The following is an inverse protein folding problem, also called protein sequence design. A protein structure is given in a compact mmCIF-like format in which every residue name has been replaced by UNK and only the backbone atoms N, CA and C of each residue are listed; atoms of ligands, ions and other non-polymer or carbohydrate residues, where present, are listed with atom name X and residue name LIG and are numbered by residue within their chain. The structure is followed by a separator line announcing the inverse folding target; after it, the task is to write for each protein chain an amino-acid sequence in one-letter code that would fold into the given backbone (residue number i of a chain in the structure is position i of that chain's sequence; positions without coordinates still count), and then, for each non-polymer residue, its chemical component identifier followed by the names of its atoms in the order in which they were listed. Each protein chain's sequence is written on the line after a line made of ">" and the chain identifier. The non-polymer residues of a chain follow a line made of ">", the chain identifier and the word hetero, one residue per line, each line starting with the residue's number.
data_IF_860568455237
#
_entry.id   IF_860568455237
#
_cell.length_a   1.000
_cell.length_b   1.000
_cell.length_c   1.000
_cell.angle_alpha   90.00
_cell.angle_beta   90.00
_cell.angle_gamma   90.00
#
_symmetry.space_group_name_H-M   'P 1'
#
loop_
_entity.id
_entity.type
_entity.pdbx_description
1 polymer ?
#
# COMPACT_ATOMS: atom_id res chain seq x y z
N UNK A 1 20.10 -16.37 -4.66
CA UNK A 1 19.52 -18.20 -3.76
C UNK A 1 20.33 -18.63 -3.40
N UNK A 2 19.75 -19.78 -2.77
CA UNK A 2 20.59 -20.77 -2.53
C UNK A 2 21.17 -21.16 -3.76
N UNK A 3 22.36 -22.51 -3.89
CA UNK A 3 22.47 -23.30 -4.97
C UNK A 3 21.93 -24.34 -5.34
N UNK A 4 20.86 -24.62 -4.74
CA UNK A 4 19.58 -25.50 -4.58
C UNK A 4 18.37 -25.21 -5.36
N UNK A 5 17.90 -24.04 -4.99
CA UNK A 5 16.60 -23.62 -5.26
C UNK A 5 16.08 -23.28 -4.54
N UNK A 6 16.40 -23.84 -3.18
CA UNK A 6 15.04 -24.07 -2.49
C UNK A 6 15.05 -22.80 -1.08
N UNK A 7 13.98 -22.41 -0.93
CA UNK A 7 13.52 -21.19 0.11
C UNK A 7 14.06 -21.40 1.72
N UNK A 8 15.27 -20.72 1.84
CA UNK A 8 16.04 -20.11 2.74
C UNK A 8 15.76 -18.88 3.87
N UNK A 9 15.23 -19.53 4.80
CA UNK A 9 14.83 -18.23 5.98
C UNK A 9 15.97 -17.35 6.37
N UNK A 10 17.20 -17.78 6.47
CA UNK A 10 18.68 -17.26 6.43
C UNK A 10 19.03 -16.17 5.71
N UNK A 11 19.12 -16.78 4.26
CA UNK A 11 19.53 -15.74 3.52
C UNK A 11 18.35 -14.54 2.89
N UNK A 12 17.21 -14.51 3.12
CA UNK A 12 16.09 -13.77 3.19
C UNK A 12 16.22 -12.91 4.26
N UNK A 13 16.17 -13.02 5.21
CA UNK A 13 16.73 -12.06 6.40
C UNK A 13 17.90 -11.54 6.12
N UNK A 14 19.40 -12.01 5.46
CA UNK A 14 20.05 -11.07 5.11
C UNK A 14 20.04 -9.92 4.21
N UNK A 15 18.98 -10.80 3.22
CA UNK A 15 18.57 -9.50 2.12
C UNK A 15 17.97 -8.74 2.38
N UNK A 16 16.87 -8.96 3.47
CA UNK A 16 15.92 -7.80 3.95
C UNK A 16 16.68 -7.01 4.88
N UNK A 17 17.66 -7.38 5.60
CA UNK A 17 18.34 -6.41 6.71
C UNK A 17 19.38 -5.34 5.67
N UNK A 18 20.04 -6.15 4.67
CA UNK A 18 20.87 -5.20 3.54
C UNK A 18 19.71 -4.05 3.35
N UNK A 19 18.49 -4.52 2.49
CA UNK A 19 17.40 -3.49 2.41
C UNK A 19 17.23 -2.65 3.42
N UNK A 20 17.35 -2.99 4.42
CA UNK A 20 16.13 -2.11 5.49
C UNK A 20 17.35 -2.04 6.77
N UNK A 21 18.66 -1.58 6.79
CA UNK A 21 19.31 -1.64 7.83
C UNK A 21 18.86 -0.80 9.29
N UNK A 22 17.90 -0.27 9.47
CA UNK A 22 17.03 0.29 10.46
C UNK A 22 16.81 -0.85 11.24
N UNK A 23 16.46 -1.65 9.98
CA UNK A 23 15.39 -2.99 11.08
C UNK A 23 16.90 -3.90 11.63
N UNK A 24 17.83 -4.13 10.75
CA UNK A 24 18.67 -4.41 11.32
C UNK A 24 19.24 -4.16 12.81
N UNK A 25 19.23 -2.92 12.86
CA UNK A 25 19.45 -2.36 14.88
C UNK A 25 18.56 -2.59 15.68
N UNK A 26 17.58 -3.01 15.27
CA UNK A 26 16.45 -3.77 16.70
C UNK A 26 17.11 -4.73 16.98
N UNK A 27 17.39 -4.98 18.75
CA UNK A 27 17.86 -6.07 19.17
C UNK A 27 17.54 -7.34 18.90
N UNK A 28 15.89 -7.67 18.57
CA UNK A 28 15.15 -9.14 18.10
C UNK A 28 15.83 -9.18 16.83
N UNK A 29 15.91 -8.31 15.51
CA UNK A 29 16.25 -8.31 14.67
C UNK A 29 18.13 -8.70 14.50
N UNK A 30 18.90 -8.29 15.64
CA UNK A 30 20.34 -8.13 15.73
C UNK A 30 20.07 -9.34 16.65
N UNK A 31 19.32 -9.77 17.19
CA UNK A 31 19.76 -11.55 17.35
C UNK A 31 19.15 -12.65 16.37
N UNK A 32 18.28 -12.47 15.86
CA UNK A 32 17.89 -13.47 14.64
C UNK A 32 18.98 -13.17 13.64
N UNK A 33 19.74 -12.47 13.68
CA UNK A 33 20.75 -12.28 12.68
C UNK A 33 21.83 -13.20 13.13
N UNK A 34 22.07 -13.05 14.18
CA UNK A 34 23.29 -13.53 15.00
C UNK A 34 23.14 -15.29 14.97
N UNK A 35 22.06 -15.94 14.72
CA UNK A 35 21.55 -17.07 15.33
C UNK A 35 22.49 -17.95 13.56
N UNK A 36 22.26 -17.17 12.31
CA UNK A 36 22.42 -18.02 11.17
C UNK A 36 21.70 -18.82 10.80
N UNK A 37 22.28 -20.18 10.33
CA UNK A 37 21.72 -21.22 10.20
C UNK A 37 20.70 -21.98 11.21
N UNK A 38 20.26 -21.16 12.15
CA UNK A 38 19.93 -22.12 13.76
C UNK A 38 18.31 -21.43 13.37
N UNK A 39 18.41 -20.52 12.65
CA UNK A 39 16.60 -19.49 12.63
C UNK A 39 15.80 -20.52 11.95
N UNK A 40 14.83 -20.41 12.55
CA UNK A 40 13.75 -21.39 12.36
C UNK A 40 12.70 -19.84 11.63
N UNK A 41 11.83 -20.49 11.25
CA UNK A 41 10.93 -19.76 10.40
C UNK A 41 9.47 -19.09 11.07
N UNK A 42 9.54 -19.82 11.91
CA UNK A 42 8.78 -19.55 13.39
C UNK A 42 8.92 -18.68 13.80
N UNK A 43 10.22 -18.12 14.11
CA UNK A 43 11.19 -16.90 14.94
C UNK A 43 10.89 -15.87 14.21
N UNK A 44 11.32 -15.81 12.58
CA UNK A 44 10.63 -15.07 11.82
C UNK A 44 9.68 -14.40 11.49
N UNK A 45 8.37 -15.61 11.50
CA UNK A 45 7.55 -15.06 11.56
C UNK A 45 7.22 -14.11 12.39
N UNK A 46 7.24 -14.42 13.84
CA UNK A 46 6.57 -13.63 14.86
C UNK A 46 7.41 -12.04 15.01
N UNK A 47 8.87 -12.60 14.47
CA UNK A 47 9.08 -11.03 14.31
C UNK A 47 9.10 -10.21 13.05
N UNK A 48 8.58 -10.52 11.97
CA UNK A 48 8.13 -9.92 11.04
C UNK A 48 6.73 -9.60 10.93
N UNK A 49 5.50 -10.14 11.66
CA UNK A 49 4.14 -10.01 11.73
C UNK A 49 3.84 -8.64 12.05
N UNK A 50 4.08 -8.08 13.05
CA UNK A 50 4.24 -6.68 13.25
C UNK A 50 4.92 -5.97 12.37
N UNK A 51 5.94 -6.00 12.22
CA UNK A 51 6.74 -5.21 10.97
C UNK A 51 6.40 -4.93 9.50
N UNK A 52 5.19 -5.93 9.32
CA UNK A 52 4.19 -6.39 7.91
C UNK A 52 3.43 -4.80 8.39
N UNK A 53 3.29 -4.01 9.09
CA UNK A 53 2.22 -3.06 9.41
C UNK A 53 3.43 -1.43 9.29
N UNK A 54 4.05 -1.54 9.42
CA UNK A 54 5.25 -0.50 9.32
C UNK A 54 4.90 -0.22 7.06
N UNK A 55 4.32 1.31 6.74
CA UNK A 55 4.87 1.32 5.68
C UNK A 55 5.86 1.58 4.83
N UNK A 56 7.02 1.59 5.67
CA UNK A 56 7.72 1.82 4.70
C UNK A 56 8.64 0.31 4.59
N UNK A 57 8.43 -0.55 5.46
CA UNK A 57 8.87 -1.74 5.41
C UNK A 57 8.17 -3.51 4.60
N UNK A 58 6.54 -3.34 4.56
CA UNK A 58 5.86 -3.93 3.94
C UNK A 58 6.30 -4.36 2.33
N UNK A 59 6.39 -3.65 1.28
CA UNK A 59 7.24 -4.25 0.22
C UNK A 59 8.61 -5.07 0.51
N UNK A 60 9.09 -4.29 1.19
CA UNK A 60 10.30 -4.95 1.43
C UNK A 60 10.33 -6.18 1.74
N UNK A 61 9.70 -6.42 2.60
CA UNK A 61 9.38 -7.58 3.33
C UNK A 61 8.64 -8.47 2.49
N UNK A 62 7.41 -8.74 2.05
CA UNK A 62 6.75 -9.47 0.69
C UNK A 62 7.89 -9.86 -0.35
N UNK A 63 8.82 -9.25 -0.36
CA UNK A 63 9.69 -9.21 -1.96
C UNK A 63 10.57 -10.52 -1.17
N UNK A 64 11.11 -10.29 0.37
CA UNK A 64 12.16 -11.15 0.69
C UNK A 64 11.72 -12.30 1.26
N UNK A 65 10.05 -12.50 1.77
CA UNK A 65 9.90 -13.33 2.30
C UNK A 65 8.64 -14.08 1.42
N UNK A 66 8.47 -13.93 0.35
CA UNK A 66 7.56 -14.09 -0.59
C UNK A 66 6.64 -15.57 -0.03
N UNK A 67 7.89 -16.22 0.13
CA UNK A 67 7.02 -18.38 0.42
C UNK A 67 6.32 -18.40 1.48
N UNK A 68 6.77 -17.16 2.75
CA UNK A 68 6.04 -17.91 4.30
C UNK A 68 5.06 -16.36 4.13
N UNK A 69 4.75 -15.16 3.52
CA UNK A 69 4.19 -14.21 3.61
C UNK A 69 2.67 -14.29 4.31
N UNK A 70 2.14 -15.88 3.44
CA UNK A 70 0.98 -16.06 4.59
C UNK A 70 0.69 -16.23 5.82
N UNK A 71 1.56 -17.12 6.18
CA UNK A 71 2.08 -17.47 7.51
C UNK A 71 2.30 -15.88 8.46
N UNK A 72 2.97 -15.21 7.85
CA UNK A 72 3.46 -13.42 8.44
C UNK A 72 1.83 -12.68 8.28
N UNK A 73 1.17 -13.00 7.57
CA UNK A 73 0.53 -11.82 7.10
C UNK A 73 -0.95 -12.75 8.36
N UNK A 74 -1.36 -14.36 8.63
CA UNK A 74 -1.71 -14.74 9.28
C UNK A 74 -1.43 -14.78 10.76
N UNK A 75 -0.38 -14.36 10.74
CA UNK A 75 0.11 -14.11 11.98
C UNK A 75 -0.50 -12.70 12.43
N UNK A 76 -0.06 -11.77 11.59
CA UNK A 76 -0.57 -9.95 11.81
C UNK A 76 -1.89 -10.21 12.04
N UNK A 77 -2.59 -10.73 11.33
CA UNK A 77 -4.05 -11.07 11.37
C UNK A 77 -4.67 -11.30 13.28
N UNK A 78 -3.61 -12.27 13.49
CA UNK A 78 -3.69 -12.95 14.65
C UNK A 78 -3.79 -12.08 15.98
N UNK A 79 -2.68 -11.02 16.29
CA UNK A 79 -2.26 -9.62 16.24
C UNK A 79 -3.39 -8.52 16.38
N UNK A 80 -3.68 -8.50 15.46
CA UNK A 80 -4.49 -7.73 15.35
C UNK A 80 -5.83 -7.91 16.02
N UNK A 81 -6.43 -9.03 15.83
CA UNK A 81 -8.12 -10.00 16.62
C UNK A 81 -7.55 -9.44 18.01
N UNK A 82 -6.46 -9.43 18.48
CA UNK A 82 -6.25 -8.92 20.13
C UNK A 82 -6.33 -7.68 20.78
N UNK A 83 -6.62 -6.53 19.58
CA UNK A 83 -6.65 -5.05 19.51
C UNK A 83 -7.65 -4.81 20.03
N UNK A 84 -7.86 -3.77 21.36
CA UNK A 84 -9.30 -4.00 21.66
C UNK A 84 -10.20 -3.19 20.80
N UNK A 85 -9.42 -2.01 20.18
CA UNK A 85 -10.15 -1.19 19.13
C UNK A 85 -9.91 -1.14 17.81
N UNK A 86 -10.68 -1.11 16.61
CA UNK A 86 -10.05 -1.35 15.45
C UNK A 86 -10.99 0.12 14.78
N UNK A 87 -11.75 0.74 15.98
CA UNK A 87 -12.87 1.92 15.06
C UNK A 87 -12.63 2.76 14.78
N UNK A 88 -12.45 3.52 16.13
CA UNK A 88 -12.17 5.19 16.42
C UNK A 88 -10.55 5.15 17.36
N UNK A 89 -10.42 6.05 17.30
CA UNK A 89 -9.19 6.53 18.19
C UNK A 89 -10.10 7.40 19.50
N UNK A 90 -9.18 7.40 20.22
CA UNK A 90 -9.74 8.68 21.30
C UNK A 90 -9.22 10.15 21.32
N UNK A 91 -10.40 10.82 22.25
CA UNK A 91 -9.83 11.91 21.79
C UNK A 91 -8.93 12.83 22.11
N UNK A 92 -8.11 12.10 23.10
CA UNK A 92 -6.97 12.79 24.11
C UNK A 92 -5.59 12.43 22.95
N UNK A 93 -6.25 11.66 21.40
CA UNK A 93 -4.93 12.02 20.84
C UNK A 93 -4.26 12.98 19.66
N UNK A 94 -5.37 14.05 20.02
CA UNK A 94 -5.46 14.50 18.88
C UNK A 94 -4.14 15.85 18.72
N UNK A 95 -2.95 15.93 19.87
CA UNK A 95 -2.31 16.86 19.78
C UNK A 95 -0.76 16.26 19.52
N UNK A 96 -0.98 14.94 19.07
CA UNK A 96 0.71 14.48 18.04
C UNK A 96 0.62 14.10 16.66
N UNK A 97 0.45 14.78 15.76
CA UNK A 97 0.48 14.38 14.45
C UNK A 97 1.66 14.02 13.91
N UNK A 98 1.13 12.87 12.86
CA UNK A 98 2.20 12.43 12.19
C UNK A 98 1.58 10.99 11.67
N UNK A 99 1.61 10.76 10.53
CA UNK A 99 1.96 9.34 9.99
C UNK A 99 3.10 8.84 10.31
N UNK A 100 3.01 7.97 11.45
CA UNK A 100 4.88 7.81 12.11
C UNK A 100 5.80 8.13 12.20
N UNK A 101 5.74 9.51 11.98
CA UNK A 101 7.56 10.37 11.74
C UNK A 101 8.19 10.17 12.96
N UNK A 102 8.91 8.44 12.81
CA UNK A 102 10.03 8.65 13.34
C UNK A 102 10.37 6.81 12.99
N UNK A 103 11.80 6.97 12.96
CA UNK A 103 12.20 5.93 12.22
C UNK A 103 12.75 5.27 13.28
N UNK A 104 12.06 4.91 14.30
CA UNK A 104 12.04 4.16 15.75
C UNK A 104 10.97 3.55 16.05
N UNK A 105 9.80 3.53 15.52
CA UNK A 105 8.52 2.92 15.81
C UNK A 105 8.31 1.27 15.27
N UNK A 106 9.10 0.57 15.58
CA UNK A 106 9.17 -0.97 14.55
C UNK A 106 7.80 -1.82 15.84
N UNK A 107 7.15 -1.63 16.77
CA UNK A 107 6.57 -2.01 17.54
C UNK A 107 4.67 -1.45 16.90
N UNK A 108 5.09 -1.26 16.38
CA UNK A 108 3.28 -0.95 15.38
C UNK A 108 2.68 -0.99 16.37
N UNK A 109 2.19 -2.25 16.79
CA UNK A 109 0.76 -2.42 17.24
C UNK A 109 0.21 -1.78 18.90
N UNK A 110 1.82 -2.56 20.03
CA UNK A 110 1.62 -1.76 21.12
C UNK A 110 1.54 -0.11 20.99
N UNK A 111 2.34 0.30 19.90
CA UNK A 111 2.73 1.88 20.13
C UNK A 111 1.04 2.46 19.93
N UNK A 112 -0.41 2.11 18.72
CA UNK A 112 -1.23 2.62 18.49
C UNK A 112 -2.09 2.29 19.68
N UNK A 113 -1.71 0.54 20.30
CA UNK A 113 -2.38 0.36 21.17
C UNK A 113 -2.45 1.67 22.62
N UNK A 114 -1.66 1.67 23.10
CA UNK A 114 -1.09 2.89 23.92
C UNK A 114 -1.64 3.93 23.93
N UNK A 115 -1.38 4.70 22.77
CA UNK A 115 -2.16 5.95 22.37
C UNK A 115 -3.49 6.41 21.94
N UNK A 116 -3.99 4.88 22.31
CA UNK A 116 -5.62 4.59 21.83
C UNK A 116 -5.57 5.19 20.45
N UNK A 117 -5.03 4.64 19.51
CA UNK A 117 -5.10 4.87 17.82
C UNK A 117 -5.55 4.12 16.91
N UNK A 118 -6.79 3.42 17.85
CA UNK A 118 -6.81 2.33 17.20
C UNK A 118 -7.05 1.97 15.24
N UNK A 119 -8.00 3.16 15.19
CA UNK A 119 -8.30 3.31 13.61
C UNK A 119 -7.45 3.81 12.69
N UNK A 120 -5.93 4.56 13.38
CA UNK A 120 -4.77 5.00 12.58
C UNK A 120 -4.07 3.40 12.07
N UNK A 121 -4.54 2.51 13.39
CA UNK A 121 -3.42 1.00 12.97
C UNK A 121 -4.56 0.30 12.09
N UNK A 122 -5.70 0.72 12.09
CA UNK A 122 -6.59 0.10 11.15
C UNK A 122 -6.48 0.57 9.96
N UNK A 123 -5.87 1.69 9.71
CA UNK A 123 -6.01 1.89 8.21
C UNK A 123 -4.44 1.64 7.80
N UNK A 124 -3.16 1.81 8.94
CA UNK A 124 -1.70 1.19 8.45
C UNK A 124 -1.98 -0.11 7.93
N UNK A 125 -3.40 -1.09 8.72
CA UNK A 125 -2.87 -2.51 8.19
C UNK A 125 -4.03 -2.69 7.32
N UNK A 126 -4.77 -1.75 5.96
CA UNK A 126 -5.33 -1.60 5.58
C UNK A 126 -4.36 -1.51 4.16
N UNK A 127 -3.56 -0.94 4.64
CA UNK A 127 -2.49 0.20 3.38
C UNK A 127 -2.11 -0.92 3.27
N UNK A 128 -1.13 -2.38 4.62
CA UNK A 128 -0.05 -3.23 4.11
C UNK A 128 -0.86 -4.35 3.60
N UNK A 129 -2.16 -4.61 3.89
CA UNK A 129 -2.60 -5.97 2.83
C UNK A 129 -3.01 -5.22 1.62
N UNK A 130 -3.46 -4.19 1.32
CA UNK A 130 -3.39 -3.86 0.06
C UNK A 130 -2.03 -3.99 -0.73
N UNK A 131 -0.72 -3.31 -0.06
CA UNK A 131 -0.19 -3.50 -0.81
C UNK A 131 0.43 -5.20 -0.71
N UNK A 132 -0.16 -5.98 0.00
CA UNK A 132 0.39 -7.64 0.01
C UNK A 132 0.24 -8.02 -0.92
N UNK A 133 -1.57 -7.65 -1.29
CA UNK A 133 -2.16 -8.62 -2.23
C UNK A 133 -1.95 -7.81 -3.67
N UNK A 134 -1.45 -6.80 -3.79
CA UNK A 134 -0.65 -5.99 -5.11
C UNK A 134 0.50 -7.08 -5.58
N UNK A 135 1.18 -7.43 -4.74
CA UNK A 135 2.60 -8.22 -5.03
C UNK A 135 1.99 -9.92 -5.05
N UNK A 136 1.38 -10.38 -4.11
CA UNK A 136 0.89 -11.91 -4.02
C UNK A 136 -0.89 -12.27 -3.37
N UNK A 137 -1.88 -11.84 -4.83
CA UNK A 137 -3.07 -11.99 -4.75
C UNK A 137 -3.64 -12.97 -4.09
N UNK A 138 -2.59 -14.21 -4.03
CA UNK A 138 -2.92 -15.42 -3.32
C UNK A 138 -3.56 -15.50 -1.45
N UNK A 139 -2.94 -13.85 -1.06
CA UNK A 139 -3.25 -13.55 -0.01
C UNK A 139 -4.60 -13.10 0.18
N UNK A 140 -5.49 -13.18 -0.43
CA UNK A 140 -7.03 -12.46 -0.65
C UNK A 140 -7.57 -13.28 0.68
N UNK A 141 -7.15 -14.69 1.00
CA UNK A 141 -8.38 -15.68 1.71
C UNK A 141 -7.56 -14.77 3.27
N UNK A 142 -6.74 -14.59 3.56
CA UNK A 142 -6.06 -14.59 4.94
C UNK A 142 -6.30 -13.17 5.07
N UNK A 143 -6.31 -12.42 4.38
CA UNK A 143 -6.87 -10.62 4.69
C UNK A 143 -8.37 -10.65 4.49
N UNK A 144 -9.29 -11.25 4.14
CA UNK A 144 -10.88 -11.50 4.14
C UNK A 144 -10.88 -12.02 5.92
N UNK A 145 -9.99 -12.85 6.71
CA UNK A 145 -10.15 -13.56 7.58
C UNK A 145 -9.92 -12.00 8.85
N UNK A 146 -9.17 -10.89 8.23
CA UNK A 146 -8.99 -9.92 9.25
C UNK A 146 -10.69 -9.29 9.01
N UNK A 147 -10.92 -8.84 7.63
CA UNK A 147 -12.14 -8.06 7.76
C UNK A 147 -13.39 -8.79 7.76
N UNK A 148 -13.45 -10.01 8.92
CA UNK A 148 -14.13 -10.43 9.50
C UNK A 148 -14.71 -9.67 11.22
N UNK A 149 -13.98 -9.54 11.41
CA UNK A 149 -13.93 -8.65 12.57
C UNK A 149 -13.64 -7.03 12.41
N UNK A 150 -12.48 -6.55 11.68
CA UNK A 150 -12.17 -5.37 11.30
C UNK A 150 -13.29 -4.53 10.62
N UNK A 151 -13.73 -3.06 10.67
CA UNK A 151 -14.38 -2.56 10.14
C UNK A 151 -13.74 -2.67 8.28
N UNK A 152 -14.31 -1.60 7.95
CA UNK A 152 -13.89 -0.89 6.35
C UNK A 152 -12.98 -0.33 6.20
N UNK A 153 -12.39 -0.38 5.56
CA UNK A 153 -10.59 0.61 5.37
C UNK A 153 -11.03 2.06 5.41
N UNK A 154 -12.64 2.62 4.95
CA UNK A 154 -13.06 4.18 4.77
C UNK A 154 -13.88 3.96 6.24
N UNK A 155 -13.70 3.51 7.48
CA UNK A 155 -14.53 3.78 8.63
C UNK A 155 -13.94 5.32 9.08
N UNK A 156 -13.14 5.74 8.80
CA UNK A 156 -12.99 7.46 9.30
C UNK A 156 -13.77 8.33 8.32
N UNK A 157 -14.26 7.82 7.08
CA UNK A 157 -15.19 8.41 6.06
C UNK A 157 -16.73 8.17 6.84
N UNK A 158 -17.40 7.30 7.38
CA UNK A 158 -18.08 7.17 7.48
C UNK A 158 -18.57 7.24 9.17
N UNK A 159 -17.62 7.30 10.22
CA UNK A 159 -17.75 7.98 10.99
C UNK A 159 -18.07 9.44 11.22
N UNK A 160 -17.51 10.27 10.40
CA UNK A 160 -17.55 11.68 10.26
C UNK A 160 -18.64 11.87 9.33
N UNK A 161 -19.41 11.51 8.63
CA UNK A 161 -20.48 11.44 7.63
C UNK A 161 -20.47 12.91 6.70
N UNK A 162 -21.38 13.35 8.12
CA UNK A 162 -21.83 14.85 6.76
C UNK A 162 -20.38 16.28 6.88
N UNK A 163 -19.79 16.01 8.03
CA UNK A 163 -18.96 16.79 7.85
C UNK A 163 -17.54 16.76 7.56
N UNK A 164 -17.13 16.53 6.41
CA UNK A 164 -15.70 16.31 6.14
C UNK A 164 -15.03 17.90 6.51
N UNK A 165 -14.20 18.24 7.26
CA UNK A 165 -13.50 19.17 7.92
C UNK A 165 -12.29 19.17 6.55
N UNK A 166 -12.29 20.12 5.55
CA UNK A 166 -11.27 19.91 4.14
C UNK A 166 -10.16 20.90 4.64
N UNK A 167 -9.26 20.47 6.12
CA UNK A 167 -8.00 21.34 6.08
C UNK A 167 -6.85 20.16 5.64
N UNK A 168 -6.18 21.02 5.24
CA UNK A 168 -4.60 20.44 5.10
C UNK A 168 -4.18 19.41 5.32
N UNK A 169 -4.05 18.73 6.68
CA UNK A 169 -3.54 17.91 7.26
C UNK A 169 -4.70 17.19 6.93
N UNK A 170 -5.92 16.90 7.47
CA UNK A 170 -7.72 16.49 7.60
C UNK A 170 -7.62 15.54 6.20
N UNK A 171 -6.97 16.44 5.00
CA UNK A 171 -7.48 15.86 3.81
C UNK A 171 -6.40 14.39 2.86
N UNK A 172 -5.18 15.04 3.85
CA UNK A 172 -4.13 13.81 3.48
C UNK A 172 -4.83 12.50 3.91
N UNK A 173 -5.40 12.35 5.25
CA UNK A 173 -5.79 10.83 5.97
C UNK A 173 -6.63 10.79 4.93
N UNK A 174 -8.05 11.29 4.22
CA UNK A 174 -8.65 11.09 3.30
C UNK A 174 -8.51 10.49 2.18
N UNK A 175 -7.40 11.03 1.56
CA UNK A 175 -6.96 10.75 0.42
C UNK A 175 -5.80 9.24 0.30
N UNK A 176 -5.65 9.08 1.95
CA UNK A 176 -4.96 7.59 2.14
C UNK A 176 -6.07 6.80 1.85
N UNK A 177 -7.04 7.11 2.81
CA UNK A 177 -7.82 5.96 3.35
C UNK A 177 -8.75 5.45 1.60
N UNK A 178 -9.40 6.60 1.10
CA UNK A 178 -10.10 6.73 -0.17
C UNK A 178 -8.87 5.71 -1.55
N UNK A 179 -7.91 5.72 -1.26
CA UNK A 179 -6.93 5.33 -2.28
C UNK A 179 -6.64 3.49 -1.89
N UNK A 180 -6.73 3.46 -0.59
CA UNK A 180 -6.62 2.02 -0.38
C UNK A 180 -7.71 1.30 -0.13
N UNK A 181 -8.63 1.64 -0.22
CA UNK A 181 -10.17 1.79 -0.25
C UNK A 181 -10.50 1.12 -1.35
N UNK A 182 -10.08 1.85 -2.79
CA UNK A 182 -10.39 1.74 -4.04
C UNK A 182 -9.21 0.21 -4.45
N UNK A 183 -7.89 0.47 -4.03
CA UNK A 183 -6.86 -0.28 -4.60
C UNK A 183 -7.35 -2.05 -4.28
N UNK A 184 -8.09 -2.04 -2.87
CA UNK A 184 -8.76 -3.37 -1.82
C UNK A 184 -9.93 -3.26 -3.16
N UNK A 185 -10.88 -2.77 -3.56
CA UNK A 185 -11.59 -3.30 -4.23
C UNK A 185 -10.93 -3.58 -5.52
N UNK A 186 -10.21 -2.96 -6.64
CA UNK A 186 -9.66 -3.39 -7.35
C UNK A 186 -9.22 -4.74 -7.32
N UNK A 187 -8.41 -5.34 -6.47
CA UNK A 187 -7.66 -6.12 -5.89
C UNK A 187 -8.34 -7.85 -5.80
N UNK A 188 -9.80 -7.13 -5.14
CA UNK A 188 -10.75 -8.30 -4.96
C UNK A 188 -12.36 -8.10 -5.45
N UNK A 189 -12.77 -7.61 -6.92
CA UNK A 189 -13.54 -6.70 -6.99
C UNK A 189 -15.26 -7.67 -6.68
N UNK A 190 -15.32 -8.86 -7.07
CA UNK A 190 -16.77 -9.82 -7.06
C UNK A 190 -16.65 -9.97 -5.58
N UNK A 191 -15.65 -9.78 -4.42
CA UNK A 191 -16.10 -9.92 -3.05
C UNK A 191 -16.03 -8.25 -2.27
N UNK A 192 -15.04 -7.63 -2.40
CA UNK A 192 -15.43 -7.00 -1.93
C UNK A 192 -16.48 -5.31 -2.20
N UNK A 193 -17.05 -5.49 -3.65
CA UNK A 193 -17.53 -4.88 -3.82
C UNK A 193 -19.14 -4.71 -3.19
N UNK A 194 -19.18 -6.23 -2.81
CA UNK A 194 -20.45 -6.63 -1.66
C UNK A 194 -20.21 -7.03 -0.33
N UNK A 195 -19.03 -6.89 0.06
CA UNK A 195 -18.35 -7.02 1.36
C UNK A 195 -18.76 -5.56 2.24
N UNK A 196 -18.43 -4.79 1.76
CA UNK A 196 -19.03 -3.18 2.06
C UNK A 196 -20.13 -2.42 1.84
N UNK A 197 -20.42 -1.49 2.60
CA UNK A 197 -21.80 -0.73 2.01
C UNK A 197 -20.41 0.73 1.96
N UNK A 198 -20.43 0.89 0.63
CA UNK A 198 -19.83 1.89 -0.40
C UNK A 198 -21.17 3.29 -0.76
N UNK A 199 -21.97 3.30 -0.02
CA UNK A 199 -23.10 4.76 -0.27
C UNK A 199 -22.15 5.90 0.29
N UNK A 200 -20.99 5.98 1.34
CA UNK A 200 -20.29 6.80 1.82
C UNK A 200 -19.66 7.54 1.00
N UNK A 201 -19.55 6.90 -0.02
CA UNK A 201 -18.17 7.46 -1.21
C UNK A 201 -19.37 8.41 -1.72
N UNK A 202 -20.80 8.36 -2.65
CA UNK A 202 -22.20 9.08 -3.19
C UNK A 202 -22.39 9.98 -2.73
N UNK A 203 -21.99 10.32 -1.21
CA UNK A 203 -21.81 11.77 -0.36
C UNK A 203 -20.29 12.14 -0.24
N UNK A 204 -19.09 11.51 -0.66
CA UNK A 204 -18.10 11.94 -0.43
C UNK A 204 -17.60 12.82 -1.95
N UNK A 205 -18.20 12.06 -2.67
CA UNK A 205 -17.88 12.84 -4.41
C UNK A 205 -19.00 13.91 -4.38
N UNK A 206 -19.91 14.19 -3.83
CA UNK A 206 -21.20 15.38 -4.24
C UNK A 206 -20.18 16.21 -3.57
N UNK A 207 -19.77 16.02 -2.61
CA UNK A 207 -19.10 17.32 -1.38
C UNK A 207 -18.00 17.76 -2.70
N UNK A 208 -17.07 16.56 -2.62
CA UNK A 208 -15.43 16.94 -3.53
C UNK A 208 -16.03 17.75 -4.13
N UNK A 209 -17.21 17.44 -5.31
CA UNK A 209 -16.87 18.18 -6.42
C UNK A 209 -17.45 19.49 -6.26
N UNK A 210 -18.25 20.12 -5.17
CA UNK A 210 -18.64 21.25 -4.90
C UNK A 210 -17.26 22.19 -4.56
N UNK A 211 -16.20 22.02 -3.85
CA UNK A 211 -15.40 22.60 -3.35
C UNK A 211 -14.60 23.39 -4.39
N UNK A 212 -14.80 24.74 -4.30
CA UNK A 212 -14.11 26.03 -4.85
C UNK A 212 -12.23 25.78 -5.21
N UNK A 213 -12.08 25.69 -6.30
CA UNK A 213 -10.39 25.71 -6.60
C UNK A 213 -9.88 26.80 -5.93
N UNK A 214 -9.34 26.64 -4.29
CA UNK A 214 -8.54 27.34 -3.87
C UNK A 214 -7.13 27.90 -4.11
N UNK A 215 -6.22 28.50 -3.65
CA UNK A 215 -4.89 28.70 -4.05
C UNK A 215 -3.83 27.94 -3.96
N UNK A 216 -3.76 26.44 -3.27
CA UNK A 216 -2.60 25.67 -2.61
C UNK A 216 -3.11 24.20 -3.39
N UNK A 217 -1.77 24.32 -4.56
CA UNK A 217 -1.52 23.61 -5.57
C UNK A 217 -1.63 21.94 -4.82
N UNK A 218 -0.41 21.94 -3.63
CA UNK A 218 -0.80 20.55 -3.27
C UNK A 218 -2.23 20.06 -2.81
N UNK A 219 -2.94 21.16 -1.87
CA UNK A 219 -4.42 21.02 -1.60
C UNK A 219 -5.23 20.61 -2.58
N UNK A 220 -5.42 21.01 -3.64
CA UNK A 220 -6.20 20.69 -5.02
C UNK A 220 -5.53 19.52 -5.71
N UNK A 221 -4.31 18.97 -5.84
CA UNK A 221 -3.71 17.86 -6.04
C UNK A 221 -4.41 16.74 -5.67
N UNK A 222 -4.42 17.00 -4.05
CA UNK A 222 -5.11 16.16 -3.22
C UNK A 222 -6.43 15.82 -3.37
N UNK A 223 -7.24 16.61 -3.20
CA UNK A 223 -8.69 16.89 -3.74
C UNK A 223 -9.11 15.81 -4.80
N UNK A 224 -7.75 16.29 -5.99
CA UNK A 224 -8.39 16.25 -7.08
C UNK A 224 -8.38 14.26 -7.16
N UNK A 225 -7.29 13.88 -6.72
CA UNK A 225 -6.99 12.64 -6.46
C UNK A 225 -8.43 11.87 -5.07
N UNK A 226 -8.86 12.01 -4.97
CA UNK A 226 -9.65 11.67 -3.47
C UNK A 226 -10.67 11.50 -4.70
N UNK A 227 -11.20 12.77 -5.17
CA UNK A 227 -12.66 12.94 -6.29
C UNK A 227 -12.07 11.83 -7.54
N UNK A 228 -11.34 11.64 -8.21
CA UNK A 228 -11.17 10.48 -8.51
C UNK A 228 -11.35 9.08 -8.37
N UNK A 229 -10.75 8.81 -7.17
CA UNK A 229 -10.51 7.46 -6.74
C UNK A 229 -11.64 6.97 -5.76
N UNK A 230 -12.87 8.34 -5.75
CA UNK A 230 -14.37 8.09 -4.88
C UNK A 230 -15.04 7.81 -6.29
N UNK A 231 -15.01 8.39 -7.44
CA UNK A 231 -15.48 7.85 -8.71
C UNK A 231 -15.23 6.98 -9.41
N UNK A 232 -14.01 6.35 -9.21
CA UNK A 232 -13.84 4.96 -9.62
C UNK A 232 -14.20 4.20 -8.96
N UNK A 233 -14.65 4.19 -7.42
CA UNK A 233 -14.96 3.31 -6.39
C UNK A 233 -16.47 3.09 -6.91
N UNK A 234 -17.30 4.28 -7.32
CA UNK A 234 -18.64 4.25 -7.74
C UNK A 234 -18.57 3.76 -8.89
N UNK A 235 -17.87 3.52 -9.80
CA UNK A 235 -18.12 2.96 -11.21
C UNK A 235 -17.67 1.40 -11.06
N UNK A 236 -16.88 1.15 -10.26
CA UNK A 236 -16.55 -0.13 -10.29
C UNK A 236 -17.57 -1.02 -9.28
N UNK A 237 -18.69 -0.08 -8.10
CA UNK A 237 -19.21 -0.82 -7.41
C UNK A 237 -20.67 -0.88 -8.24
N UNK A 238 -21.18 0.07 -8.69
CA UNK A 238 -22.29 0.34 -9.33
C UNK A 238 -22.38 -0.24 -11.20
N UNK A 239 -20.93 -0.37 -11.80
CA UNK A 239 -20.90 -1.06 -12.68
C UNK A 239 -21.14 -0.18 -14.00
N UNK A 240 -20.54 1.20 -13.82
CA UNK A 240 -20.74 2.40 -14.52
C UNK A 240 -19.85 2.22 -16.02
N UNK A 241 -20.11 2.93 -16.86
CA UNK A 241 -19.42 2.51 -18.40
C UNK A 241 -18.16 4.01 -18.33
N UNK A 242 -17.40 3.79 -19.16
CA UNK A 242 -16.81 5.17 -18.94
C UNK A 242 -17.65 6.65 -19.93
N UNK A 243 -18.49 6.31 -20.39
CA UNK A 243 -19.64 7.37 -21.05
C UNK A 243 -20.21 7.96 -19.55
N UNK A 244 -20.63 7.40 -18.56
CA UNK A 244 -20.98 7.60 -17.50
C UNK A 244 -19.91 7.92 -16.52
N UNK A 245 -18.70 7.28 -16.34
CA UNK A 245 -17.63 8.38 -15.32
C UNK A 245 -17.18 9.26 -16.18
N UNK A 246 -17.17 9.58 -16.82
CA UNK A 246 -16.85 10.92 -17.85
C UNK A 246 -17.94 12.32 -17.65
N UNK A 247 -18.93 11.99 -17.16
CA UNK A 247 -20.27 12.95 -16.85
C UNK A 247 -19.59 13.00 -15.28
N UNK A 248 -19.00 12.40 -14.64
CA UNK A 248 -18.53 12.86 -13.17
C UNK A 248 -17.30 14.05 -13.37
N UNK A 249 -16.90 14.59 -14.95
CA UNK A 249 -15.65 15.62 -14.94
C UNK A 249 -14.32 14.82 -14.79
N UNK A 250 -14.30 13.38 -14.75
CA UNK A 250 -13.15 12.67 -14.83
C UNK A 250 -12.46 12.64 -16.02
N UNK A 251 -11.73 13.45 -16.57
CA UNK A 251 -10.79 13.47 -17.92
C UNK A 251 -9.90 12.48 -18.02
N UNK A 252 -9.31 11.79 -19.52
CA UNK A 252 -8.33 10.72 -19.19
C UNK A 252 -6.80 10.85 -18.46
N UNK A 253 -6.56 12.51 -18.66
CA UNK A 253 -5.90 13.10 -18.06
C UNK A 253 -5.46 13.22 -16.60
N UNK A 254 -6.66 13.15 -15.67
CA UNK A 254 -6.69 12.45 -14.77
C UNK A 254 -6.40 11.38 -14.08
N UNK A 255 -7.04 10.07 -14.57
CA UNK A 255 -6.94 8.93 -14.64
C UNK A 255 -5.27 8.78 -14.61
N UNK A 256 -4.23 9.43 -15.42
CA UNK A 256 -3.08 8.76 -15.55
C UNK A 256 -2.56 9.64 -14.54
N UNK A 257 -2.47 11.00 -13.83
CA UNK A 257 -2.19 11.23 -12.89
C UNK A 257 -2.37 11.06 -11.55
N UNK A 258 -3.81 10.42 -11.08
CA UNK A 258 -3.67 9.79 -9.65
C UNK A 258 -3.14 8.05 -9.57
N UNK A 259 -2.68 7.11 -10.66
CA UNK A 259 -2.69 5.81 -10.42
C UNK A 259 -1.26 5.94 -10.11
N UNK A 260 -0.04 6.82 -10.60
CA UNK A 260 1.61 6.90 -10.51
C UNK A 260 1.86 7.29 -9.34
N UNK A 261 1.00 7.93 -8.34
CA UNK A 261 1.72 8.70 -7.24
C UNK A 261 2.22 8.08 -6.19
N UNK A 262 1.44 6.78 -5.49
CA UNK A 262 2.08 5.92 -4.44
C UNK A 262 3.76 5.40 -4.37
N UNK A 263 3.95 6.14 -5.15
CA UNK A 263 6.10 5.22 -4.95
C UNK A 263 6.66 6.83 -5.06
N UNK A 264 6.51 7.77 -4.38
CA UNK A 264 7.48 8.77 -3.69
C UNK A 264 8.02 8.29 -2.33
N UNK A 265 8.13 7.11 -2.15
CA UNK A 265 9.68 7.25 -0.98
C UNK A 265 10.87 7.75 -2.05
N UNK A 266 11.80 8.84 -1.01
CA UNK A 266 12.35 9.67 -1.15
C UNK A 266 13.38 9.03 -2.56
N UNK A 267 13.99 9.68 -3.32
CA UNK A 267 15.25 9.60 -4.28
C UNK A 267 15.45 8.78 -5.47
N UNK A 268 14.87 9.23 -6.20
CA UNK A 268 15.57 9.17 -8.00
C UNK A 268 14.89 10.10 -8.95
N UNK A 269 15.76 10.52 -10.05
CA UNK A 269 15.29 11.46 -10.89
C UNK A 269 14.80 10.75 -12.10
N UNK A 270 14.25 9.76 -12.01
CA UNK A 270 13.63 9.31 -13.70
C UNK A 270 12.56 9.41 -13.66
N UNK A 271 12.31 10.16 -14.70
CA UNK A 271 11.09 11.16 -14.78
C UNK A 271 10.08 10.14 -16.25
N UNK A 272 9.67 9.50 -15.61
CA UNK A 272 8.29 8.90 -16.59
C UNK A 272 7.92 9.69 -17.46
N UNK A 273 8.28 9.58 -19.00
CA UNK A 273 7.06 9.87 -19.97
C UNK A 273 5.93 9.24 -20.15
N UNK A 274 5.01 10.02 -20.92
CA UNK A 274 4.25 8.65 -21.02
C UNK A 274 4.24 7.70 -22.35
N UNK A 275 5.33 8.14 -22.96
CA UNK A 275 5.70 6.83 -24.05
C UNK A 275 6.76 5.90 -23.24
N UNK A 276 7.78 6.80 -22.50
CA UNK A 276 7.99 5.48 -21.92
C UNK A 276 7.35 4.43 -21.28
N UNK A 277 6.24 5.19 -20.74
CA UNK A 277 5.25 4.27 -19.64
C UNK A 277 4.30 3.46 -20.16
N UNK A 278 4.25 3.46 -21.65
CA UNK A 278 3.46 1.85 -22.81
C UNK A 278 4.78 1.21 -22.93
N UNK A 279 6.26 1.16 -23.00
CA UNK A 279 7.07 1.01 -23.27
C UNK A 279 7.21 0.02 -22.12
N UNK A 280 7.70 0.47 -20.80
CA UNK A 280 7.43 -0.33 -19.50
C UNK A 280 6.24 -0.65 -19.75
N UNK A 281 5.37 -0.90 -19.69
CA UNK A 281 4.33 -1.91 -19.25
C UNK A 281 4.22 -2.87 -20.31
N UNK A 282 4.60 -2.67 -21.44
CA UNK A 282 4.65 -4.38 -22.15
C UNK A 282 5.48 -5.07 -21.56
N UNK A 283 6.92 -4.61 -21.84
CA UNK A 283 8.05 -5.40 -21.44
C UNK A 283 7.51 -5.94 -19.99
N UNK A 284 6.83 -5.10 -18.99
CA UNK A 284 6.75 -5.85 -17.36
C UNK A 284 5.96 -7.28 -17.58
N UNK A 285 4.74 -6.49 -18.33
CA UNK A 285 3.90 -7.98 -18.98
C UNK A 285 4.45 -9.49 -19.69
N UNK A 286 5.17 -9.15 -20.53
CA UNK A 286 6.21 -9.89 -20.77
C UNK A 286 6.94 -10.59 -20.55
N UNK A 287 7.89 -9.68 -19.69
CA UNK A 287 8.75 -10.38 -18.42
C UNK A 287 7.98 -11.05 -17.53
N UNK A 288 6.67 -10.71 -16.94
CA UNK A 288 6.20 -11.57 -16.12
C UNK A 288 5.75 -13.04 -16.80
N UNK A 289 5.58 -13.11 -18.04
CA UNK A 289 5.23 -14.11 -18.52
C UNK A 289 6.42 -15.22 -18.86
N UNK A 290 7.86 -14.44 -18.50
CA UNK A 290 9.09 -15.12 -19.28
C UNK A 290 9.09 -15.25 -20.26
N UNK A 291 8.72 -14.17 -21.12
CA UNK A 291 8.41 -14.11 -22.42
C UNK A 291 10.03 -13.58 -22.84
N UNK A 292 11.23 -13.82 -23.86
CA UNK A 292 12.41 -13.00 -24.20
C UNK A 292 11.68 -11.89 -24.73
N UNK A 293 12.16 -10.91 -24.62
CA UNK A 293 11.11 -9.34 -25.00
C UNK A 293 13.00 -8.63 -25.54
N UNK A 294 12.91 -8.36 -26.82
CA UNK A 294 13.94 -7.28 -27.83
C UNK A 294 13.45 -5.80 -28.11
N UNK A 295 14.30 -5.38 -26.80
CA UNK A 295 14.23 -3.41 -26.88
C UNK A 295 14.53 -2.74 -28.31
N UNK A 296 13.99 -2.00 -28.95
CA UNK A 296 14.89 -1.72 -30.58
C UNK A 296 14.29 -0.01 -30.33
N UNK A 297 14.97 0.41 -31.17
CA UNK A 297 14.99 2.32 -30.96
C UNK A 297 16.29 2.87 -31.17
N UNK A 298 16.23 4.46 -31.74
CA UNK A 298 17.06 5.10 -31.82
C UNK A 298 17.81 5.08 -30.99
N UNK A 299 19.17 5.71 -31.30
CA UNK A 299 20.01 5.73 -30.27
C UNK A 299 20.23 7.07 -29.32
N UNK A 300 19.97 7.39 -27.98
CA UNK A 300 20.03 7.84 -26.83
C UNK A 300 18.34 7.82 -26.83
N UNK A 301 17.26 7.05 -26.87
CA UNK A 301 16.12 6.74 -26.40
C UNK A 301 15.84 6.23 -25.16
N UNK A 302 16.81 6.07 -24.04
CA UNK A 302 16.39 5.74 -22.94
C UNK A 302 16.37 3.90 -22.53
N UNK A 303 16.25 3.06 -23.75
CA UNK A 303 16.10 1.63 -23.44
C UNK A 303 16.45 1.80 -22.59
N UNK A 304 18.57 1.58 -22.28
CA UNK A 304 18.95 1.19 -20.50
C UNK A 304 18.91 1.59 -19.37
N UNK A 305 18.04 2.76 -19.58
CA UNK A 305 17.72 3.14 -18.35
C UNK A 305 16.25 2.74 -18.22
N UNK A 306 15.41 2.26 -19.18
CA UNK A 306 14.39 1.73 -19.02
C UNK A 306 15.01 -0.01 -18.40
N UNK A 307 15.45 -0.46 -18.91
CA UNK A 307 16.15 -2.34 -18.20
C UNK A 307 16.19 -1.79 -16.97
N UNK A 308 17.42 -0.74 -16.44
CA UNK A 308 17.94 -0.53 -15.59
C UNK A 308 16.69 0.05 -14.13
N UNK A 309 16.01 0.42 -14.56
CA UNK A 309 14.54 1.02 -13.78
C UNK A 309 14.06 -0.27 -13.47
N UNK A 310 13.47 -0.96 -14.72
CA UNK A 310 13.02 -2.36 -14.68
C UNK A 310 13.49 -3.56 -13.66
N UNK A 311 14.80 -4.07 -13.62
CA UNK A 311 15.59 -4.19 -13.09
C UNK A 311 15.84 -3.74 -11.30
N UNK A 312 15.78 -2.83 -11.47
CA UNK A 312 15.52 -2.08 -10.03
C UNK A 312 14.15 -2.41 -9.20
N UNK A 313 13.04 -2.06 -9.80
CA UNK A 313 11.39 -2.31 -9.54
C UNK A 313 11.30 -3.77 -9.56
N UNK A 314 12.05 -5.19 -10.52
CA UNK A 314 11.67 -6.36 -10.43
C UNK A 314 13.16 -6.77 -9.09
N UNK A 315 13.52 -6.29 -8.50
CA UNK A 315 14.70 -6.76 -7.90
C UNK A 315 15.94 -7.33 -7.98
N UNK A 316 15.98 -7.55 -9.37
CA UNK A 316 17.26 -8.32 -10.46
C UNK A 316 18.14 -7.07 -10.54
N UNK A 317 19.30 -6.64 -9.36
CA UNK A 317 20.17 -6.28 -9.90
C UNK A 317 21.48 -7.40 -10.38
N UNK A 318 21.61 -7.16 -11.81
CA UNK A 318 22.85 -8.38 -12.04
C UNK A 318 24.21 -7.40 -11.12
N UNK A 319 25.00 -7.91 -10.68
CA UNK A 319 26.63 -7.38 -10.29
C UNK A 319 27.21 -7.02 -11.77
#
# INVERSE_FOLDING_TARGET
>A
MSIDGRFSVELSLRRFLARCPKVGSVPRFESLAKKGQLVTEEEVVDCLAELLLHPRYTIPLIGCFRPITKKVVDKAVTLLRLVPNLRFNSDVAVTESGYLDDDEVINVIEFHIQHGRGLDLHELACLAFCRALDLVPFLLGSILNYFKFAPPPFERILMKGSVIELSGKVITYYLHVVRTSYRLLIAGTEVFSKYWDWSCFLDLVKKVVNIDEGSDVKFQKDIMDIRWCGIQILSVVLKMNDRAVAKFGVGADEAHSCSLRDDKSAGNPFVMTSTLKRSFEMVLLAVSQKWPVLLHGPAGAGKSALISKMARDSGNQGN
#
